data_IF_232744195690
#
_entry.id   IF_232744195690
#
_cell.length_a   1.000
_cell.length_b   1.000
_cell.length_c   1.000
_cell.angle_alpha   90.00
_cell.angle_beta   90.00
_cell.angle_gamma   90.00
#
_symmetry.space_group_name_H-M   'P 1'
#
loop_
_entity.id
_entity.type
_entity.pdbx_description
1 polymer ?
#
# COMPACT_ATOMS: atom_id res chain seq x y z
N UNK A 1 -17.10 -33.98 16.01
CA UNK A 1 -15.77 -33.38 17.34
C UNK A 1 -16.00 -31.91 16.38
N UNK A 2 -16.99 -31.17 17.15
CA UNK A 2 -17.37 -29.47 16.86
C UNK A 2 -16.32 -28.55 17.11
N UNK A 3 -16.09 -27.99 16.63
CA UNK A 3 -15.08 -27.28 16.54
C UNK A 3 -15.48 -25.60 16.96
N UNK A 4 -15.91 -25.32 18.43
CA UNK A 4 -16.00 -23.98 18.87
C UNK A 4 -15.50 -22.97 18.17
N UNK A 5 -16.29 -21.83 17.55
CA UNK A 5 -15.72 -21.09 16.74
C UNK A 5 -15.63 -19.75 18.23
N UNK A 6 -14.29 -19.40 18.72
CA UNK A 6 -14.36 -18.64 19.50
C UNK A 6 -14.96 -17.35 19.34
N UNK A 7 -15.61 -17.29 20.22
CA UNK A 7 -16.55 -16.06 20.13
C UNK A 7 -15.69 -14.71 20.81
N UNK A 8 -15.10 -14.37 19.26
CA UNK A 8 -14.47 -13.14 19.54
C UNK A 8 -15.48 -11.70 20.03
N UNK A 9 -14.77 -11.21 21.30
CA UNK A 9 -14.75 -9.80 21.83
C UNK A 9 -15.74 -9.23 21.07
N UNK A 10 -17.33 -8.66 21.22
CA UNK A 10 -17.42 -6.85 20.34
C UNK A 10 -16.65 -6.23 20.14
N UNK A 11 -16.16 -5.56 19.03
CA UNK A 11 -15.16 -4.78 19.05
C UNK A 11 -15.99 -3.68 19.03
N UNK A 12 -15.36 -2.06 18.92
CA UNK A 12 -16.04 -0.83 18.73
C UNK A 12 -17.36 -0.68 17.65
N UNK A 13 -16.59 -1.53 16.42
CA UNK A 13 -17.47 -1.12 15.28
C UNK A 13 -18.85 -2.21 15.84
N UNK A 14 -19.26 -2.94 16.70
CA UNK A 14 -20.65 -3.59 16.83
C UNK A 14 -21.19 -2.66 17.96
N UNK A 15 -20.95 -1.91 18.72
CA UNK A 15 -21.33 -0.72 19.47
C UNK A 15 -22.19 0.33 18.76
N UNK A 16 -22.00 0.25 17.49
CA UNK A 16 -22.83 1.82 16.84
C UNK A 16 -24.29 0.89 16.43
N UNK A 17 -25.16 1.54 16.94
CA UNK A 17 -26.73 0.99 16.61
C UNK A 17 -27.31 2.06 16.07
N UNK A 18 -28.35 1.86 15.02
CA UNK A 18 -28.97 2.89 14.47
C UNK A 18 -28.70 2.88 12.70
N UNK A 19 -29.73 3.05 11.79
CA UNK A 19 -29.88 2.88 10.58
C UNK A 19 -29.41 3.72 9.56
N UNK A 20 -28.50 5.19 10.64
CA UNK A 20 -27.30 6.08 9.19
C UNK A 20 -26.42 5.62 10.18
N UNK A 21 -25.47 4.41 10.54
CA UNK A 21 -24.67 4.24 10.95
C UNK A 21 -23.89 3.11 10.37
N UNK A 22 -24.41 2.89 9.56
CA UNK A 22 -24.02 1.46 8.57
C UNK A 22 -22.74 2.01 8.10
N UNK A 23 -22.45 3.28 7.59
CA UNK A 23 -21.84 3.72 6.42
C UNK A 23 -20.37 3.73 7.28
N UNK A 24 -20.75 4.02 8.71
CA UNK A 24 -19.42 4.45 9.89
C UNK A 24 -19.12 3.24 10.24
N UNK A 25 -19.97 1.95 10.57
CA UNK A 25 -19.58 1.06 10.48
C UNK A 25 -18.90 0.36 9.62
N UNK A 26 -18.89 0.39 8.48
CA UNK A 26 -18.52 -0.37 7.38
C UNK A 26 -17.17 0.44 7.19
N UNK A 27 -16.77 1.77 7.69
CA UNK A 27 -15.68 2.79 7.43
C UNK A 27 -14.47 2.50 8.78
N UNK A 28 -15.34 1.64 9.80
CA UNK A 28 -14.24 1.78 10.77
C UNK A 28 -14.08 0.03 10.66
N UNK A 29 -14.77 -1.00 9.86
CA UNK A 29 -14.68 -2.23 9.43
C UNK A 29 -13.06 -1.86 8.59
N UNK A 30 -12.91 -1.15 7.35
CA UNK A 30 -12.19 -0.79 6.21
C UNK A 30 -11.06 -0.25 6.96
N UNK A 31 -11.08 0.52 7.87
CA UNK A 31 -9.59 1.05 8.78
C UNK A 31 -9.16 -0.15 9.35
N UNK A 32 -9.89 -0.95 10.60
CA UNK A 32 -9.35 -1.87 11.43
C UNK A 32 -8.47 -2.68 10.49
N UNK A 33 -9.66 -3.37 9.31
CA UNK A 33 -8.95 -4.66 8.32
C UNK A 33 -7.47 -4.21 7.95
N UNK A 34 -7.35 -2.93 6.98
CA UNK A 34 -6.20 -1.95 7.10
C UNK A 34 -5.31 -1.97 7.92
N UNK A 35 -5.91 -1.71 9.09
CA UNK A 35 -4.23 -1.07 10.04
C UNK A 35 -3.89 -2.67 10.26
N UNK A 36 -4.46 -3.78 10.32
CA UNK A 36 -3.97 -5.08 11.10
C UNK A 36 -3.13 -5.44 9.70
N UNK A 37 -3.62 -5.52 8.25
CA UNK A 37 -2.98 -5.81 7.62
C UNK A 37 -1.34 -5.23 7.26
N UNK A 38 -1.60 -3.80 7.20
CA UNK A 38 -0.29 -3.47 7.45
C UNK A 38 0.43 -4.04 8.55
N UNK A 39 -0.07 -3.64 9.82
CA UNK A 39 0.59 -3.79 11.02
C UNK A 39 1.40 -5.52 10.46
N UNK A 40 0.85 -6.63 10.17
CA UNK A 40 1.11 -7.60 9.69
C UNK A 40 2.37 -7.35 8.80
N UNK A 41 2.30 -7.23 7.40
CA UNK A 41 3.18 -6.91 6.33
C UNK A 41 4.50 -5.83 6.99
N UNK A 42 4.11 -4.82 7.69
CA UNK A 42 5.47 -4.23 8.34
C UNK A 42 6.53 -4.89 8.90
N UNK A 43 5.91 -5.49 10.10
CA UNK A 43 6.57 -6.47 10.91
C UNK A 43 7.27 -7.20 10.09
N UNK A 44 6.78 -8.47 8.77
CA UNK A 44 7.10 -9.34 8.31
C UNK A 44 8.36 -8.72 7.37
N UNK A 45 8.34 -7.34 6.73
CA UNK A 45 9.02 -6.63 5.67
C UNK A 45 10.42 -6.28 6.51
N UNK A 46 10.55 -6.16 7.83
CA UNK A 46 11.67 -5.86 8.95
C UNK A 46 12.25 -6.81 9.07
N UNK A 47 11.26 -8.18 9.31
CA UNK A 47 12.18 -9.47 9.90
C UNK A 47 12.71 -10.07 9.14
N UNK A 48 12.63 -10.47 7.68
CA UNK A 48 12.45 -10.77 6.55
C UNK A 48 13.51 -10.08 5.59
N UNK A 49 13.38 -8.82 5.40
CA UNK A 49 14.35 -7.73 4.46
C UNK A 49 15.14 -6.93 4.94
N UNK A 50 14.68 -6.31 6.30
CA UNK A 50 15.15 -5.22 7.38
C UNK A 50 15.10 -4.17 6.45
N UNK A 51 13.95 -3.70 5.74
CA UNK A 51 13.02 -2.72 5.02
C UNK A 51 11.81 -2.30 5.50
N UNK A 52 11.60 -1.02 5.43
CA UNK A 52 10.34 -0.42 6.12
C UNK A 52 9.18 -0.59 4.55
N UNK A 53 7.93 -0.65 5.40
CA UNK A 53 6.35 -0.58 4.02
C UNK A 53 6.75 0.74 3.71
N UNK A 54 7.20 1.72 3.95
CA UNK A 54 7.17 3.17 3.04
C UNK A 54 8.26 2.91 1.97
N UNK A 55 9.47 2.38 1.92
CA UNK A 55 10.62 1.78 1.37
C UNK A 55 10.33 1.00 0.59
N UNK A 56 9.61 -0.07 0.61
CA UNK A 56 8.81 -1.63 0.03
C UNK A 56 7.80 -0.52 -0.54
N UNK A 57 6.42 0.46 -0.69
CA UNK A 57 6.07 1.11 -1.55
C UNK A 57 6.60 1.80 -2.52
N UNK A 58 7.84 2.66 -2.45
CA UNK A 58 8.24 3.56 -3.34
C UNK A 58 8.91 2.50 -4.49
N UNK A 59 10.10 1.30 -3.86
CA UNK A 59 10.55 0.62 -4.89
C UNK A 59 8.98 -0.24 -5.86
N UNK A 60 8.46 -0.08 -5.11
CA UNK A 60 6.73 -0.56 -6.20
C UNK A 60 6.31 0.02 -6.90
N UNK A 61 6.47 1.21 -6.51
CA UNK A 61 5.57 2.49 -7.45
C UNK A 61 7.04 2.69 -8.80
N UNK A 62 8.12 2.02 -8.31
CA UNK A 62 9.44 2.35 -9.35
C UNK A 62 9.05 1.37 -10.31
N UNK A 63 8.93 -0.25 -10.13
CA UNK A 63 8.32 -1.23 -10.78
C UNK A 63 7.97 -0.85 -11.71
N UNK A 64 6.55 -0.51 -11.70
CA UNK A 64 5.41 0.07 -12.34
C UNK A 64 5.92 0.84 -13.28
N UNK A 65 7.11 1.91 -13.21
CA UNK A 65 7.47 2.79 -13.69
C UNK A 65 9.00 2.48 -14.33
N UNK A 66 9.10 1.78 -15.23
CA UNK A 66 10.44 1.24 -15.33
C UNK A 66 11.09 2.75 -16.38
N UNK A 67 10.60 3.34 -16.92
CA UNK A 67 11.63 4.54 -17.01
C UNK A 67 11.81 5.62 -16.16
N UNK A 68 11.45 5.49 -14.76
CA UNK A 68 10.95 6.33 -13.66
C UNK A 68 10.29 7.35 -13.73
N UNK A 69 10.37 7.64 -12.16
CA UNK A 69 9.55 8.88 -12.06
C UNK A 69 9.82 10.18 -11.37
N UNK A 70 9.25 11.04 -11.36
CA UNK A 70 9.56 12.75 -10.95
C UNK A 70 9.98 12.42 -9.39
N UNK A 71 10.39 13.46 -8.34
CA UNK A 71 10.01 13.06 -6.90
C UNK A 71 9.01 13.61 -6.61
N UNK A 72 7.86 14.71 -7.28
CA UNK A 72 7.05 15.19 -6.94
C UNK A 72 5.57 14.19 -7.59
N UNK A 73 6.07 13.07 -8.50
CA UNK A 73 5.24 12.47 -8.98
C UNK A 73 5.01 11.28 -7.43
N UNK A 74 6.28 10.51 -7.68
CA UNK A 74 6.55 9.44 -6.15
C UNK A 74 5.63 10.13 -5.16
N UNK A 75 5.90 11.38 -4.66
CA UNK A 75 5.08 12.40 -3.26
C UNK A 75 3.78 12.07 -3.56
N UNK A 76 2.90 12.50 -4.54
CA UNK A 76 1.81 12.11 -4.71
C UNK A 76 1.37 10.96 -4.81
N UNK A 77 1.93 9.95 -5.31
CA UNK A 77 1.57 8.32 -5.91
C UNK A 77 1.59 7.78 -4.54
N UNK A 78 2.63 7.83 -3.14
CA UNK A 78 2.67 7.80 -1.74
C UNK A 78 1.91 8.52 -1.25
N UNK A 79 1.29 9.36 -1.01
CA UNK A 79 0.47 10.14 -0.20
C UNK A 79 1.42 10.82 1.18
N UNK A 80 2.65 10.64 0.68
CA UNK A 80 3.95 11.55 1.44
C UNK A 80 4.72 12.71 1.22
N UNK A 81 5.06 13.49 2.04
CA UNK A 81 5.62 14.16 2.05
C UNK A 81 6.30 14.87 1.21
N UNK A 82 6.62 15.50 0.43
CA UNK A 82 8.35 16.13 -0.44
C UNK A 82 9.83 15.79 0.29
N UNK A 83 9.58 16.08 1.50
CA UNK A 83 10.63 16.07 2.49
C UNK A 83 10.92 14.73 2.92
N UNK A 84 10.17 13.88 3.25
CA UNK A 84 9.77 12.40 3.63
C UNK A 84 10.34 11.59 2.24
N UNK A 85 9.76 12.12 1.01
CA UNK A 85 10.13 11.06 0.18
C UNK A 85 11.30 11.06 -0.39
N UNK A 86 12.39 12.40 -0.28
CA UNK A 86 13.83 12.97 -0.32
C UNK A 86 15.02 11.82 0.35
N UNK A 87 14.26 11.69 1.76
CA UNK A 87 15.03 10.89 2.48
C UNK A 87 14.88 9.28 2.28
N UNK A 88 13.95 8.97 1.90
CA UNK A 88 13.75 7.71 1.50
C UNK A 88 14.22 7.09 0.33
N UNK A 89 14.54 7.87 -0.96
CA UNK A 89 14.76 7.46 -2.12
C UNK A 89 17.10 7.67 -1.82
N UNK A 90 17.15 8.87 -0.87
CA UNK A 90 18.49 8.74 -0.64
C UNK A 90 18.96 7.98 -0.04
N UNK A 91 18.27 7.04 1.00
CA UNK A 91 18.44 5.72 1.48
C UNK A 91 18.90 4.71 0.13
N UNK A 92 17.96 4.80 -0.31
CA UNK A 92 18.00 3.31 -1.40
C UNK A 92 18.77 3.98 -2.55
N UNK A 93 18.95 4.71 -2.48
CA UNK A 93 20.27 5.45 -3.28
C UNK A 93 21.86 4.96 -2.92
N UNK A 94 21.72 5.08 -1.46
CA UNK A 94 22.82 4.89 -0.68
C UNK A 94 23.48 2.98 -0.85
N UNK A 95 22.04 2.22 -1.07
CA UNK A 95 22.34 1.14 -0.74
C UNK A 95 22.08 0.36 -2.38
N UNK A 96 22.22 1.15 -3.67
CA UNK A 96 22.40 0.94 -4.87
C UNK A 96 21.27 0.32 -5.38
N UNK A 97 19.72 0.31 -4.95
CA UNK A 97 18.47 -0.25 -5.16
C UNK A 97 18.11 0.69 -5.93
N UNK A 98 18.48 2.21 -6.12
CA UNK A 98 17.43 3.16 -6.89
C UNK A 98 18.68 3.94 -7.46
N UNK A 99 18.78 4.47 -8.72
CA UNK A 99 19.62 5.58 -9.02
C UNK A 99 18.54 6.96 -9.18
N UNK A 100 19.31 7.31 -9.80
CA UNK A 100 18.84 9.15 -10.11
C UNK A 100 19.36 9.62 -11.52
N UNK A 101 18.20 9.62 -12.42
CA UNK A 101 19.05 9.84 -13.77
C UNK A 101 18.54 11.39 -13.85
N UNK A 102 19.32 12.11 -14.94
CA UNK A 102 18.86 13.75 -14.84
C UNK A 102 18.20 13.60 -16.29
N UNK A 103 16.72 14.50 -16.58
CA UNK A 103 16.11 14.85 -17.47
C UNK A 103 16.74 15.38 -18.08
N UNK A 104 16.87 14.94 -19.74
CA UNK A 104 17.22 15.69 -20.49
C UNK A 104 16.64 16.77 -21.25
N UNK A 105 17.38 17.81 -21.17
CA UNK A 105 16.85 19.34 -21.47
C UNK A 105 16.55 20.24 -19.69
N UNK A 106 16.24 19.57 -18.77
CA UNK A 106 16.04 20.10 -17.69
C UNK A 106 17.00 19.28 -16.50
N UNK A 107 18.03 20.50 -15.96
CA UNK A 107 18.94 19.97 -14.65
C UNK A 107 18.60 19.93 -13.99
N UNK A 108 17.73 20.35 -13.17
CA UNK A 108 17.01 20.51 -12.42
C UNK A 108 15.98 19.15 -11.74
N UNK A 109 15.66 18.26 -12.91
CA UNK A 109 14.94 17.34 -12.95
C UNK A 109 15.61 16.14 -12.86
N UNK A 110 15.07 15.43 -11.92
CA UNK A 110 15.59 13.96 -12.18
C UNK A 110 14.57 12.89 -11.91
N UNK A 111 14.63 11.31 -12.70
CA UNK A 111 13.87 10.59 -13.03
C UNK A 111 14.57 9.85 -11.47
N UNK A 112 13.86 8.91 -11.09
CA UNK A 112 13.84 8.18 -10.34
C UNK A 112 13.74 6.59 -10.55
N UNK A 113 14.68 6.00 -10.71
CA UNK A 113 14.30 4.38 -11.38
C UNK A 113 15.14 3.20 -10.35
N UNK A 114 14.55 1.88 -10.32
CA UNK A 114 15.33 1.13 -10.16
C UNK A 114 16.75 1.02 -10.80
N UNK A 115 17.15 0.40 -10.01
CA UNK A 115 18.78 -0.55 -10.67
C UNK A 115 18.00 -2.17 -10.91
N UNK A 116 19.07 -2.46 -11.90
CA UNK A 116 19.42 -4.41 -11.86
C UNK A 116 19.07 -4.90 -10.64
N UNK A 117 19.56 -4.37 -9.31
CA UNK A 117 19.56 -4.85 -8.30
C UNK A 117 18.84 -4.43 -7.54
N UNK A 118 17.70 -3.51 -7.29
CA UNK A 118 17.07 -3.20 -7.36
C UNK A 118 15.33 -3.92 -7.40
N UNK A 119 15.70 -4.11 -8.63
CA UNK A 119 14.86 -4.78 -9.49
C UNK A 119 14.60 -6.60 -8.92
N UNK A 120 15.75 -6.71 -8.96
CA UNK A 120 15.92 -7.98 -8.56
C UNK A 120 15.64 -8.35 -6.99
N UNK A 121 15.74 -7.36 -6.25
CA UNK A 121 15.25 -7.30 -4.39
C UNK A 121 14.25 -7.08 -4.51
N UNK A 122 13.17 -5.99 -5.11
CA UNK A 122 11.97 -5.96 -5.17
C UNK A 122 11.32 -6.97 -5.41
N UNK A 123 11.70 -8.39 -6.29
CA UNK A 123 11.17 -8.82 -7.16
C UNK A 123 10.95 -10.33 -6.09
N UNK A 124 11.83 -10.36 -4.83
CA UNK A 124 11.85 -11.55 -3.94
C UNK A 124 10.97 -10.94 -2.75
N UNK A 125 11.16 -9.91 -2.47
CA UNK A 125 10.27 -8.92 -1.22
C UNK A 125 8.64 -9.06 -2.31
N UNK A 126 8.60 -8.98 -3.45
CA UNK A 126 7.16 -8.99 -4.02
C UNK A 126 6.77 -10.61 -3.24
N UNK A 127 7.40 -11.68 -4.17
CA UNK A 127 6.97 -13.00 -4.14
C UNK A 127 6.13 -13.25 -2.60
N UNK A 128 7.42 -12.91 -1.83
CA UNK A 128 7.00 -13.30 -0.41
C UNK A 128 6.06 -12.50 0.37
N UNK A 129 5.22 -10.96 -0.22
CA UNK A 129 4.44 -10.30 0.62
C UNK A 129 3.29 -10.87 -0.42
N UNK A 130 2.67 -11.30 -1.77
CA UNK A 130 2.44 -11.81 -2.15
C UNK A 130 1.79 -13.01 -1.22
N UNK A 131 2.68 -13.92 -0.86
CA UNK A 131 2.26 -15.28 0.13
C UNK A 131 1.50 -14.67 1.51
N UNK A 132 2.39 -13.35 2.07
CA UNK A 132 1.45 -12.70 3.42
C UNK A 132 0.08 -12.20 2.60
N UNK A 133 -0.10 -12.26 2.08
CA UNK A 133 -1.47 -11.53 1.69
C UNK A 133 -3.10 -12.48 1.25
N UNK A 134 -2.37 -13.68 0.46
CA UNK A 134 -2.78 -15.22 0.66
C UNK A 134 -2.99 -15.44 2.13
N UNK A 135 -2.06 -15.39 2.89
CA UNK A 135 -2.10 -15.98 4.38
C UNK A 135 -2.77 -15.09 5.23
N UNK A 136 -3.01 -13.82 5.10
CA UNK A 136 -3.71 -12.89 6.02
C UNK A 136 -5.34 -13.52 5.84
N UNK A 137 -5.27 -13.61 4.24
CA UNK A 137 -6.92 -13.25 3.49
C UNK A 137 -7.47 -15.07 3.74
N UNK A 138 -6.87 -15.79 3.97
CA UNK A 138 -7.48 -16.69 4.19
C UNK A 138 -8.40 -17.63 4.46
N UNK A 139 -9.31 -16.88 5.42
CA UNK A 139 -10.07 -16.91 6.17
C UNK A 139 -11.66 -16.27 5.34
N UNK A 140 -11.45 -15.76 4.02
CA UNK A 140 -12.21 -15.40 3.48
C UNK A 140 -12.00 -16.24 2.09
N UNK A 141 -12.93 -17.22 1.67
CA UNK A 141 -13.37 -18.15 0.09
C UNK A 141 -13.25 -17.11 -1.11
N UNK A 142 -12.75 -18.37 -1.91
CA UNK A 142 -12.75 -17.25 -3.30
C UNK A 142 -13.30 -16.55 -3.58
N UNK A 143 -14.81 -16.95 -3.20
CA UNK A 143 -15.81 -16.53 -3.99
C UNK A 143 -16.27 -15.25 -3.35
N UNK A 144 -16.33 -14.97 -1.59
CA UNK A 144 -16.34 -14.06 -1.14
C UNK A 144 -15.22 -12.97 -1.27
N UNK A 145 -14.06 -13.28 -1.50
CA UNK A 145 -12.96 -12.56 -2.07
C UNK A 145 -12.98 -11.61 -3.31
N UNK A 146 -13.62 -12.38 -4.03
CA UNK A 146 -14.05 -11.68 -4.97
C UNK A 146 -15.47 -10.64 -5.53
N UNK A 147 -16.46 -11.26 -4.75
CA UNK A 147 -17.20 -10.37 -4.43
C UNK A 147 -17.09 -9.13 -3.55
N UNK A 148 -16.02 -9.13 -1.98
CA UNK A 148 -15.40 -8.40 -1.74
C UNK A 148 -14.53 -7.59 -2.38
N UNK A 149 -13.66 -8.02 -3.46
CA UNK A 149 -13.30 -6.97 -4.47
C UNK A 149 -13.49 -6.14 -5.28
N UNK A 150 -14.94 -6.79 -5.64
CA UNK A 150 -15.77 -5.84 -6.44
C UNK A 150 -16.67 -4.82 -5.78
N UNK A 151 -16.88 -5.12 -4.87
CA UNK A 151 -17.71 -4.50 -3.91
C UNK A 151 -16.99 -2.89 -3.63
N UNK A 152 -15.27 -3.60 -3.07
CA UNK A 152 -14.84 -2.30 -2.64
C UNK A 152 -14.38 -1.26 -4.20
N UNK A 153 -14.53 -2.15 -5.21
CA UNK A 153 -13.78 -1.31 -6.31
C UNK A 153 -14.65 0.03 -6.64
N UNK A 154 -16.97 -0.69 -6.38
CA UNK A 154 -17.67 0.07 -6.55
C UNK A 154 -17.36 1.66 -5.52
N UNK A 155 -17.24 1.36 -4.45
CA UNK A 155 -16.92 1.73 -3.39
C UNK A 155 -16.10 3.22 -3.64
N UNK A 156 -14.69 2.77 -3.96
CA UNK A 156 -13.60 2.87 -4.43
C UNK A 156 -14.17 4.73 -6.06
N UNK A 157 -14.72 3.59 -6.86
CA UNK A 157 -15.28 4.84 -7.80
C UNK A 157 -16.08 6.28 -7.15
N UNK A 158 -17.31 5.76 -6.01
CA UNK A 158 -18.33 6.26 -5.43
C UNK A 158 -17.18 7.21 -4.50
N UNK A 159 -16.46 7.16 -4.22
CA UNK A 159 -15.62 8.11 -3.09
C UNK A 159 -14.62 8.72 -4.49
N UNK A 160 -14.31 8.77 -5.28
CA UNK A 160 -13.81 9.44 -6.24
C UNK A 160 -14.16 10.32 -7.05
N UNK A 161 -15.90 10.14 -7.15
CA UNK A 161 -17.31 11.01 -8.04
C UNK A 161 -17.09 12.01 -7.13
N UNK A 162 -17.03 11.70 -5.76
CA UNK A 162 -17.31 12.56 -4.49
C UNK A 162 -16.77 13.69 -3.99
N UNK A 163 -15.25 13.37 -4.44
CA UNK A 163 -14.06 14.68 -3.93
C UNK A 163 -14.18 15.67 -5.29
N UNK A 164 -14.85 16.65 -4.64
CA UNK A 164 -15.11 17.96 -5.56
C UNK A 164 -13.44 18.05 -6.49
N UNK A 165 -13.07 17.84 -7.41
CA UNK A 165 -11.85 18.01 -8.85
C UNK A 165 -10.66 18.29 -7.80
N UNK A 166 -10.20 17.33 -7.40
CA UNK A 166 -8.63 17.38 -7.27
C UNK A 166 -7.93 17.36 -8.71
N UNK A 167 -8.37 17.90 -9.72
CA UNK A 167 -7.39 18.48 -10.87
C UNK A 167 -6.86 19.93 -11.06
N UNK A 168 -5.66 19.68 -10.48
CA UNK A 168 -4.61 20.66 -11.20
C UNK A 168 -4.47 21.76 -10.08
N UNK A 169 -3.19 21.91 -9.34
CA UNK A 169 -2.70 23.05 -8.73
C UNK A 169 -0.99 22.56 -8.84
#
# INVERSE_FOLDING_TARGET
MTTALARTRPDHETRVTGAHHDALRLWLRLITCTTLIERAVRRRLRDRFSITLARFDLLAQLERAPTGLRMGELSRRLMVTNGNITGLVAQLVAEGLVERRPVPKDRRAHLVRLTADGRRAFGAMAAEHERWIVELTAGVDGAERRRLHALLGELKASVRAGEPGGDGR
#
